data_IF_559270396705
#
_entry.id   IF_559270396705
#
_cell.length_a   1.000
_cell.length_b   1.000
_cell.length_c   1.000
_cell.angle_alpha   90.00
_cell.angle_beta   90.00
_cell.angle_gamma   90.00
#
_symmetry.space_group_name_H-M   'P 1'
#
loop_
_entity.id
_entity.type
_entity.pdbx_description
1 polymer ?
#
# COMPACT_ATOMS: atom_id res chain seq x y z
N UNK A 1 5.70 -5.73 0.59
CA UNK A 1 6.06 -5.71 -1.27
C UNK A 1 7.35 -5.91 -0.83
N UNK A 2 8.37 -7.07 -1.65
CA UNK A 2 9.71 -7.32 -2.16
C UNK A 2 9.58 -6.79 -3.76
N UNK A 3 10.56 -5.46 -3.68
CA UNK A 3 10.69 -4.98 -4.76
C UNK A 3 12.11 -5.85 -5.56
N UNK A 4 12.29 -5.67 -6.65
CA UNK A 4 13.23 -5.85 -7.78
C UNK A 4 14.11 -4.89 -7.43
N UNK A 5 15.31 -4.86 -7.45
CA UNK A 5 16.56 -3.62 -7.00
C UNK A 5 16.35 -2.67 -7.95
N UNK A 6 16.20 -2.37 -8.92
CA UNK A 6 16.21 -1.58 -10.51
C UNK A 6 14.50 -1.14 -10.26
N UNK A 7 13.48 -1.34 -9.80
CA UNK A 7 12.36 -1.02 -9.65
C UNK A 7 11.89 -0.54 -8.47
N UNK A 8 12.73 -0.10 -7.55
CA UNK A 8 12.55 0.40 -6.42
C UNK A 8 12.08 2.37 -6.20
N UNK A 9 13.16 2.58 -7.16
CA UNK A 9 12.83 3.89 -7.19
C UNK A 9 11.92 4.57 -8.28
N UNK A 10 11.23 3.55 -9.04
CA UNK A 10 9.96 3.44 -9.79
C UNK A 10 9.07 3.40 -9.30
N UNK A 11 9.06 1.98 -8.01
CA UNK A 11 7.66 2.27 -6.83
C UNK A 11 7.50 3.38 -6.04
N UNK A 12 8.67 3.93 -5.66
CA UNK A 12 8.59 5.44 -4.83
C UNK A 12 8.25 6.16 -5.77
N UNK A 13 8.41 6.76 -6.73
CA UNK A 13 8.23 7.60 -7.39
C UNK A 13 6.54 7.50 -7.83
N UNK A 14 5.82 6.16 -8.34
CA UNK A 14 4.66 5.83 -8.48
C UNK A 14 4.13 6.18 -7.42
N UNK A 15 4.30 5.57 -6.01
CA UNK A 15 3.69 6.28 -4.78
C UNK A 15 3.34 7.66 -4.73
N UNK A 16 4.46 8.03 -4.93
CA UNK A 16 4.24 9.82 -4.30
C UNK A 16 3.31 10.23 -5.60
N UNK A 17 3.00 10.36 -6.67
CA UNK A 17 1.85 10.68 -7.29
C UNK A 17 0.63 10.21 -7.10
N UNK A 18 0.31 9.38 -6.20
CA UNK A 18 -0.70 8.38 -6.05
C UNK A 18 -1.36 8.19 -4.85
N UNK A 19 0.02 8.55 -3.67
CA UNK A 19 -0.50 8.45 -2.43
C UNK A 19 -2.07 9.55 -1.85
N UNK A 20 -2.12 10.46 -2.19
CA UNK A 20 -2.99 11.61 -2.57
C UNK A 20 -4.39 10.90 -2.96
N UNK A 21 -4.23 10.22 -3.41
CA UNK A 21 -5.71 9.87 -4.48
C UNK A 21 -6.18 8.49 -3.04
N UNK A 22 -4.82 7.57 -2.58
CA UNK A 22 -5.53 6.24 -1.70
C UNK A 22 -5.89 7.44 -0.58
N UNK A 23 -5.25 8.62 -0.06
CA UNK A 23 -5.52 9.17 1.02
C UNK A 23 -6.71 10.13 1.08
N UNK A 24 -6.82 10.66 -0.08
CA UNK A 24 -8.39 10.63 -0.13
C UNK A 24 -9.46 10.25 -0.62
N UNK A 25 -9.12 8.58 -0.69
CA UNK A 25 -10.22 7.70 -1.24
C UNK A 25 -11.39 7.75 0.28
N UNK A 26 -12.70 7.97 -0.16
CA UNK A 26 -13.63 7.91 1.09
C UNK A 26 -13.44 6.47 2.12
N UNK A 27 -13.60 6.97 3.61
CA UNK A 27 -13.13 6.26 4.81
C UNK A 27 -11.87 5.86 5.11
N UNK A 28 -10.70 6.66 4.26
CA UNK A 28 -9.18 6.56 4.36
C UNK A 28 -9.01 7.57 5.49
N UNK A 29 -8.18 6.82 6.66
CA UNK A 29 -8.06 8.60 7.56
C UNK A 29 -6.55 8.23 7.68
N UNK A 30 -6.05 7.31 7.38
CA UNK A 30 -4.39 7.29 7.65
C UNK A 30 -3.47 6.19 6.24
N UNK A 31 -2.17 6.87 5.91
CA UNK A 31 -1.84 6.39 5.00
C UNK A 31 0.00 6.73 4.88
N UNK A 32 0.73 5.73 4.88
CA UNK A 32 1.89 5.80 5.32
C UNK A 32 3.21 4.34 4.59
N UNK A 33 3.77 4.74 4.06
CA UNK A 33 4.87 3.92 3.61
C UNK A 33 6.01 3.83 4.14
N UNK A 34 6.32 2.43 4.66
CA UNK A 34 7.34 2.34 5.91
C UNK A 34 8.44 1.32 4.93
N UNK A 35 9.59 0.97 5.08
CA UNK A 35 10.77 0.51 4.35
C UNK A 35 11.19 0.08 5.62
N UNK A 36 11.74 -1.43 5.13
CA UNK A 36 12.01 -2.24 6.23
C UNK A 36 13.65 -2.14 6.65
N UNK A 37 14.12 -1.95 7.69
CA UNK A 37 15.01 -1.49 8.67
C UNK A 37 16.59 -2.54 7.74
N UNK A 38 16.39 -3.54 6.93
CA UNK A 38 17.52 -3.94 6.86
C UNK A 38 17.86 -4.68 5.33
N UNK A 39 16.41 -4.30 4.93
CA UNK A 39 16.19 -4.46 3.32
C UNK A 39 15.35 -3.67 2.91
N UNK A 40 16.30 -2.94 1.59
CA UNK A 40 15.89 -1.61 1.51
C UNK A 40 14.58 -1.70 0.12
N UNK A 41 14.64 -3.12 -0.29
CA UNK A 41 13.81 -3.18 -0.95
C UNK A 41 12.61 -3.90 -0.84
N UNK A 42 12.11 -3.63 0.24
CA UNK A 42 10.77 -4.49 0.93
C UNK A 42 10.47 -2.81 1.51
N UNK A 43 8.89 -2.85 1.27
CA UNK A 43 8.04 -1.96 1.82
C UNK A 43 6.35 -2.68 2.46
N UNK A 44 6.02 -1.24 3.06
CA UNK A 44 5.07 -2.06 3.84
C UNK A 44 4.21 -0.70 3.95
N UNK A 45 2.66 -0.86 2.97
CA UNK A 45 1.76 0.54 3.12
C UNK A 45 1.05 0.05 4.37
N UNK A 46 0.42 1.16 5.14
CA UNK A 46 -0.10 1.31 6.34
C UNK A 46 -1.24 1.97 6.18
N UNK A 47 -2.09 1.49 6.39
CA UNK A 47 -3.37 2.58 6.35
C UNK A 47 -4.76 2.09 7.29
N UNK A 48 -5.55 3.60 7.98
CA UNK A 48 -6.53 2.84 8.79
C UNK A 48 -7.74 3.44 7.91
N UNK A 49 -9.03 2.54 7.99
CA UNK A 49 -10.00 2.89 7.32
C UNK A 49 -11.03 2.63 8.30
N UNK A 50 -12.16 3.67 8.04
CA UNK A 50 -12.87 3.98 8.97
C UNK A 50 -14.20 2.62 9.06
N UNK A 51 -14.44 1.63 8.60
CA UNK A 51 -14.91 0.35 7.93
C UNK A 51 -14.20 -0.83 7.03
N UNK A 52 -14.49 -2.11 7.54
CA UNK A 52 -14.18 -3.04 6.89
C UNK A 52 -14.59 -2.48 4.70
N UNK A 53 -16.10 -2.04 4.69
CA UNK A 53 -16.92 -1.48 3.55
C UNK A 53 -16.10 -0.88 3.11
N UNK A 54 -15.47 0.12 3.58
CA UNK A 54 -14.69 1.49 2.76
C UNK A 54 -13.71 0.95 2.11
N UNK A 55 -12.69 0.29 2.73
CA UNK A 55 -11.48 -0.17 2.23
C UNK A 55 -11.92 -1.34 1.36
N UNK A 56 -13.03 -1.95 1.36
CA UNK A 56 -13.41 -3.21 0.20
C UNK A 56 -13.74 -2.34 -0.95
N UNK A 57 -14.56 -1.17 -0.79
CA UNK A 57 -14.63 -0.16 -1.79
C UNK A 57 -13.69 0.51 -2.90
N UNK A 58 -12.39 0.31 -1.93
CA UNK A 58 -11.22 0.77 -1.81
C UNK A 58 -10.66 -0.27 -3.47
N UNK A 59 -10.28 -0.99 -2.23
CA UNK A 59 -9.96 -2.49 -3.05
C UNK A 59 -10.96 -3.22 -4.34
N UNK A 60 -11.94 -3.01 -4.58
CA UNK A 60 -12.65 -2.67 -5.33
C UNK A 60 -13.08 -1.76 -6.54
N UNK A 61 -11.96 -0.52 -6.32
CA UNK A 61 -11.97 0.42 -7.17
C UNK A 61 -11.41 0.54 -8.55
N UNK A 62 -11.29 1.32 -9.16
CA UNK A 62 -10.68 1.42 -10.93
C UNK A 62 -9.42 1.99 -10.15
N UNK A 63 -9.30 3.01 -9.19
CA UNK A 63 -7.67 3.11 -8.56
C UNK A 63 -7.16 1.63 -7.97
N UNK A 64 -7.56 1.34 -7.44
CA UNK A 64 -6.61 0.26 -6.61
C UNK A 64 -6.35 -0.57 -7.90
N UNK A 65 -7.28 -0.78 -8.91
CA UNK A 65 -6.67 -1.95 -9.85
C UNK A 65 -5.63 -1.48 -10.78
N UNK A 66 -5.65 0.31 -11.10
CA UNK A 66 -4.54 0.32 -11.67
C UNK A 66 -3.30 1.11 -10.79
N UNK A 67 -3.48 1.05 -9.86
CA UNK A 67 -2.41 1.12 -8.70
C UNK A 67 -1.89 -0.15 -8.73
N UNK A 68 -2.74 -1.35 -8.45
CA UNK A 68 -2.13 -2.64 -8.35
C UNK A 68 -1.53 -3.14 -9.83
N UNK A 69 -2.13 -3.05 -11.00
CA UNK A 69 -1.38 -3.51 -12.16
C UNK A 69 -0.33 -2.92 -12.41
N UNK A 70 0.05 -1.47 -11.91
CA UNK A 70 1.49 -1.11 -12.53
C UNK A 70 2.48 -1.63 -10.92
N UNK A 71 2.34 -1.75 -10.08
CA UNK A 71 2.89 -1.91 -9.22
C UNK A 71 3.32 -3.79 -8.89
N UNK A 72 2.89 -4.57 -9.09
CA UNK A 72 2.63 -6.09 -9.16
C UNK A 72 3.87 -6.71 -10.19
N UNK A 73 3.82 -6.04 -11.66
CA UNK A 73 4.91 -6.60 -12.34
C UNK A 73 6.20 -6.35 -11.76
N UNK A 74 6.93 -5.04 -10.43
CA UNK A 74 7.59 -4.78 -9.80
C UNK A 74 8.58 -5.36 -8.76
N UNK A 75 7.38 -6.42 -8.42
CA UNK A 75 7.84 -7.25 -7.10
C UNK A 75 9.04 -8.29 -7.71
N UNK A 76 9.87 -8.79 -6.48
CA UNK A 76 11.08 -9.78 -6.70
C UNK A 76 10.06 -11.26 -6.26
N UNK A 77 9.05 -10.78 -5.11
CA UNK A 77 8.70 -11.81 -4.45
C UNK A 77 7.04 -11.93 -3.95
N UNK A 78 6.12 -13.06 -3.80
CA UNK A 78 5.15 -12.90 -3.57
C UNK A 78 5.11 -11.84 -2.41
N UNK A 79 4.02 -10.75 -2.17
CA UNK A 79 3.88 -10.05 -1.52
C UNK A 79 2.21 -10.39 -0.48
N UNK A 80 2.22 -10.28 0.65
CA UNK A 80 1.31 -10.66 1.75
C UNK A 80 0.33 -9.64 1.98
N UNK A 81 -0.46 -9.26 2.24
CA UNK A 81 -1.64 -8.31 2.92
C UNK A 81 -2.78 -8.70 3.51
N UNK A 82 -3.11 -8.03 4.74
CA UNK A 82 -3.94 -8.44 5.77
C UNK A 82 -4.39 -7.01 6.52
N UNK A 83 -5.35 -7.32 6.99
CA UNK A 83 -6.39 -6.53 8.01
C UNK A 83 -6.16 -6.86 9.16
N UNK A 84 -5.15 -5.40 10.61
CA UNK A 84 -5.47 -5.64 11.73
C UNK A 84 -6.61 -5.41 12.53
N UNK A 85 -7.03 -5.60 14.03
CA UNK A 85 -7.57 -5.67 15.15
C UNK A 85 -6.59 -4.79 16.17
N UNK A 86 -6.90 -3.51 16.70
CA UNK A 86 -5.89 -3.66 17.83
C UNK A 86 -6.51 -4.33 18.64
N UNK A 87 -5.56 -4.67 19.14
CA UNK A 87 -6.31 -5.95 20.72
C UNK A 87 -5.43 -5.02 21.94
N UNK A 88 -4.46 -4.34 21.87
CA UNK A 88 -4.07 -4.04 23.25
C UNK A 88 -3.80 -2.43 22.68
N UNK A 89 -3.31 -1.39 23.83
CA UNK A 89 -2.63 -0.25 23.42
C UNK A 89 -2.33 -0.14 25.27
N UNK A 90 -0.69 0.04 24.72
CA UNK A 90 0.02 0.27 26.51
C UNK A 90 -0.08 1.82 26.33
#
# INVERSE_FOLDING_TARGET
>A
MTFQEDKVQTFVDNFEQIKHKIRGFDGCEHLELWRDANDPNIFVTYSHWQSEEHLNTYRHSALFKEVWAYTKPLFAAKTAAFSVLRVEKV
#
